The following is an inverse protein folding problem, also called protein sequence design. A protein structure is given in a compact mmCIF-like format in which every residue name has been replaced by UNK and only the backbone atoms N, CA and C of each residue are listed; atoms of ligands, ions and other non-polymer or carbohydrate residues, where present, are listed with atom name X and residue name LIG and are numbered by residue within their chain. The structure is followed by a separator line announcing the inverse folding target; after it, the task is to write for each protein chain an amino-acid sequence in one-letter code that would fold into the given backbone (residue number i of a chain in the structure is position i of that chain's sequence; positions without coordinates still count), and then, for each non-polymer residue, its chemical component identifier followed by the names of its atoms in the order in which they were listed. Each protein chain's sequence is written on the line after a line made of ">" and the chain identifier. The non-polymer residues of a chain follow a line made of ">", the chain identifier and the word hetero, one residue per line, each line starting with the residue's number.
data_IF_580303605401
#
_entry.id   IF_580303605401
#
_cell.length_a   1.000
_cell.length_b   1.000
_cell.length_c   1.000
_cell.angle_alpha   90.00
_cell.angle_beta   90.00
_cell.angle_gamma   90.00
#
_symmetry.space_group_name_H-M   'P 1'
#
loop_
_entity.id
_entity.type
_entity.pdbx_description
1 polymer ?
#
# COMPACT_ATOMS: atom_id res chain seq x y z
N UNK A 1 -35.18 36.56 -14.48
CA UNK A 1 -34.83 37.76 -14.63
C UNK A 1 -34.28 38.55 -13.45
N UNK A 2 -33.23 39.14 -13.16
CA UNK A 2 -32.30 40.01 -13.85
C UNK A 2 -32.25 41.18 -12.79
N UNK A 3 -31.29 41.14 -11.53
CA UNK A 3 -30.41 41.65 -10.67
C UNK A 3 -30.12 42.83 -10.72
N UNK A 4 -29.91 43.91 -10.06
CA UNK A 4 -29.80 45.12 -9.65
C UNK A 4 -28.73 45.75 -9.28
N UNK A 5 -28.28 46.59 -10.36
CA UNK A 5 -26.91 47.10 -10.22
C UNK A 5 -26.49 47.91 -9.28
N UNK A 6 -25.11 48.01 -9.29
CA UNK A 6 -24.16 49.03 -8.24
C UNK A 6 -24.44 50.34 -8.19
N UNK A 7 -24.54 50.96 -7.17
CA UNK A 7 -24.22 52.42 -6.34
C UNK A 7 -22.62 52.46 -5.84
N UNK A 8 -22.20 53.94 -6.19
CA UNK A 8 -20.90 54.04 -6.88
C UNK A 8 -19.91 54.48 -5.47
N UNK A 9 -19.12 55.66 -5.90
CA UNK A 9 -18.22 56.13 -4.97
C UNK A 9 -17.20 55.62 -4.28
N UNK A 10 -16.24 55.33 -5.29
CA UNK A 10 -14.48 56.08 -4.81
C UNK A 10 -14.49 57.16 -4.93
N UNK A 11 -13.85 57.78 -4.33
CA UNK A 11 -12.47 58.81 -4.28
C UNK A 11 -12.69 59.46 -2.34
N UNK A 12 -11.39 59.65 -2.48
CA UNK A 12 -11.58 60.53 -1.16
C UNK A 12 -10.77 60.29 0.29
N UNK A 13 -9.93 59.48 0.80
CA UNK A 13 -9.90 59.58 1.75
C UNK A 13 -7.68 59.44 1.80
N UNK A 14 -7.16 59.28 1.39
CA UNK A 14 -5.82 59.50 1.29
C UNK A 14 -5.54 60.74 1.99
N UNK A 15 -4.44 60.71 2.74
CA UNK A 15 -3.36 62.37 3.54
C UNK A 15 -4.13 62.79 4.33
N UNK A 16 -3.36 62.91 5.35
CA UNK A 16 -3.29 63.87 6.42
C UNK A 16 -3.76 63.42 7.72
N UNK A 17 -2.67 62.36 8.58
CA UNK A 17 -2.46 62.90 9.80
C UNK A 17 -1.15 62.11 9.96
N UNK A 18 0.08 62.49 9.98
CA UNK A 18 1.09 62.49 10.29
C UNK A 18 1.54 62.97 11.75
N UNK A 19 1.92 62.55 12.67
CA UNK A 19 2.66 62.99 13.42
C UNK A 19 2.76 62.27 15.39
N UNK A 20 4.17 61.72 15.57
CA UNK A 20 4.21 61.74 17.00
C UNK A 20 3.78 60.82 18.28
N UNK A 21 4.65 59.86 18.19
CA UNK A 21 4.98 59.45 19.87
C UNK A 21 5.88 58.48 20.07
N UNK A 22 6.99 58.04 19.51
CA UNK A 22 8.02 57.41 20.45
C UNK A 22 7.87 57.45 21.88
N UNK A 23 7.68 56.23 22.91
CA UNK A 23 8.35 55.93 24.14
C UNK A 23 8.23 54.47 23.94
N UNK A 24 9.11 54.19 24.18
CA UNK A 24 9.26 52.21 25.20
C UNK A 24 9.02 52.53 26.75
N UNK A 25 8.35 51.57 27.61
CA UNK A 25 8.55 50.91 28.55
C UNK A 25 8.68 49.43 28.62
N UNK A 26 9.21 49.12 29.47
CA UNK A 26 9.90 47.20 29.66
C UNK A 26 8.43 46.77 30.06
N UNK A 27 8.49 45.44 29.73
CA UNK A 27 7.32 44.84 30.56
C UNK A 27 7.75 42.91 30.11
N UNK A 28 8.96 42.80 30.63
CA UNK A 28 9.65 41.33 31.13
C UNK A 28 8.31 40.42 31.81
N UNK A 29 7.34 39.74 31.71
CA UNK A 29 6.36 38.49 32.39
C UNK A 29 5.46 38.40 31.44
N UNK A 30 5.97 36.97 30.91
CA UNK A 30 4.71 36.22 30.36
C UNK A 30 5.93 34.84 30.23
N UNK A 31 5.67 33.66 31.29
CA UNK A 31 5.20 32.50 31.63
C UNK A 31 4.46 31.97 30.63
N UNK A 32 4.94 31.21 29.52
CA UNK A 32 4.52 30.24 28.49
C UNK A 32 5.75 29.15 28.47
N UNK A 33 5.87 28.52 29.51
CA UNK A 33 5.99 26.89 29.65
C UNK A 33 4.95 26.58 28.37
N UNK A 34 5.30 26.24 27.46
CA UNK A 34 4.74 25.81 26.25
C UNK A 34 4.79 23.93 26.77
N UNK A 35 3.96 23.74 27.78
CA UNK A 35 3.90 22.50 27.65
C UNK A 35 3.79 21.69 26.29
N UNK A 36 4.73 20.92 26.37
CA UNK A 36 4.97 19.77 25.04
C UNK A 36 4.42 18.82 26.01
N UNK A 37 3.03 18.65 25.74
CA UNK A 37 1.91 17.32 25.51
C UNK A 37 3.13 16.63 24.52
N UNK A 38 3.92 15.90 24.82
CA UNK A 38 4.59 14.95 24.40
C UNK A 38 3.33 14.05 24.02
N UNK A 39 3.31 13.89 22.42
CA UNK A 39 2.83 13.25 21.58
C UNK A 39 3.22 11.74 21.61
N UNK A 40 2.50 10.99 22.54
CA UNK A 40 3.01 9.96 23.20
C UNK A 40 3.45 9.15 21.52
N UNK A 41 4.61 8.71 21.51
CA UNK A 41 4.99 8.12 20.15
C UNK A 41 3.87 7.15 20.10
N UNK A 42 3.10 7.33 18.89
CA UNK A 42 2.47 6.21 18.07
C UNK A 42 3.19 5.09 17.76
N UNK A 43 3.16 4.24 18.77
CA UNK A 43 3.98 2.84 18.32
C UNK A 43 3.28 2.59 17.30
N UNK A 44 3.68 2.14 16.34
CA UNK A 44 3.47 1.80 15.04
C UNK A 44 4.26 0.17 15.67
N UNK A 45 2.69 -0.39 15.43
CA UNK A 45 3.07 -1.75 15.36
C UNK A 45 3.65 -2.02 14.15
N UNK A 46 4.94 -2.09 13.64
CA UNK A 46 5.08 -2.93 12.19
C UNK A 46 4.82 -3.93 12.76
N UNK A 47 3.62 -4.34 11.99
CA UNK A 47 3.15 -5.83 11.73
C UNK A 47 4.38 -6.52 11.04
N UNK A 48 4.89 -7.63 11.39
CA UNK A 48 6.23 -8.46 10.40
C UNK A 48 5.63 -8.77 9.25
N UNK A 49 6.81 -8.31 8.26
CA UNK A 49 6.86 -7.60 6.69
C UNK A 49 7.91 -8.92 6.29
N UNK A 50 7.00 -9.07 5.04
CA UNK A 50 8.32 -10.24 3.77
C UNK A 50 8.80 -9.21 2.96
N UNK A 51 10.15 -9.16 2.87
CA UNK A 51 10.87 -9.48 0.78
C UNK A 51 10.08 -10.05 0.57
N UNK A 52 8.82 -9.84 -0.43
CA UNK A 52 8.46 -10.16 -1.82
C UNK A 52 8.87 -9.95 -2.75
N UNK A 53 10.22 -9.00 -3.29
CA UNK A 53 10.48 -8.92 -4.40
C UNK A 53 11.95 -9.92 -4.41
N UNK A 54 12.23 -10.44 -3.22
CA UNK A 54 13.70 -11.45 -2.96
C UNK A 54 13.43 -12.75 -3.40
N UNK A 55 11.73 -12.96 -3.41
CA UNK A 55 11.48 -14.28 -3.31
C UNK A 55 11.48 -14.77 -5.23
N UNK A 56 11.14 -13.46 -6.00
CA UNK A 56 10.77 -13.66 -7.04
C UNK A 56 12.14 -14.66 -8.07
N UNK A 57 11.65 -15.36 -8.87
CA UNK A 57 13.37 -16.11 -9.82
C UNK A 57 13.69 -17.16 -8.82
N UNK A 58 13.22 -17.32 -6.99
CA UNK A 58 13.61 -18.71 -7.06
C UNK A 58 12.80 -19.86 -7.45
N UNK A 59 13.86 -21.17 -6.99
CA UNK A 59 12.47 -22.19 -7.62
C UNK A 59 11.52 -22.79 -6.11
N UNK A 60 10.36 -23.53 -6.76
CA UNK A 60 10.22 -23.48 -5.84
C UNK A 60 10.24 -24.43 -4.40
N UNK A 61 11.72 -25.19 -4.54
CA UNK A 61 12.19 -25.67 -3.26
C UNK A 61 12.97 -24.68 -2.55
N UNK A 62 13.54 -24.12 -3.05
CA UNK A 62 14.19 -22.62 -2.18
C UNK A 62 13.10 -21.41 -1.69
N UNK A 63 12.08 -21.70 -2.33
CA UNK A 63 10.89 -20.77 -1.66
C UNK A 63 10.55 -22.24 -0.24
N UNK A 64 10.54 -23.30 -0.35
CA UNK A 64 10.44 -24.04 0.89
C UNK A 64 11.51 -24.26 1.87
N UNK A 65 12.86 -23.95 1.43
CA UNK A 65 13.87 -23.44 2.37
C UNK A 65 13.75 -22.20 2.94
N UNK A 66 13.51 -21.15 2.47
CA UNK A 66 12.96 -19.82 3.05
C UNK A 66 12.24 -19.59 3.86
N UNK A 67 11.02 -20.66 3.40
CA UNK A 67 9.52 -19.74 3.99
C UNK A 67 9.28 -20.84 4.77
N UNK A 68 9.61 -22.24 4.91
CA UNK A 68 9.23 -23.65 5.43
C UNK A 68 8.12 -24.17 4.56
N UNK A 69 7.70 -24.95 5.34
CA UNK A 69 6.86 -26.21 4.98
C UNK A 69 5.47 -25.13 4.17
N UNK A 70 4.85 -25.59 2.56
CA UNK A 70 4.08 -25.74 2.32
C UNK A 70 2.74 -25.71 3.37
N UNK A 71 1.61 -24.73 3.14
CA UNK A 71 0.38 -24.76 4.09
C UNK A 71 -0.95 -24.85 3.47
N UNK A 72 -2.26 -25.55 4.16
CA UNK A 72 -3.32 -25.35 3.52
C UNK A 72 -3.75 -23.90 3.16
N UNK A 73 -4.19 -23.72 1.88
CA UNK A 73 -4.85 -22.72 1.26
C UNK A 73 -6.12 -22.49 1.69
N UNK A 74 -6.57 -21.06 2.40
CA UNK A 74 -7.55 -20.92 3.00
C UNK A 74 -8.93 -20.93 2.05
N UNK A 75 -9.82 -21.77 2.64
CA UNK A 75 -11.09 -22.68 1.56
C UNK A 75 -11.81 -20.99 1.04
N UNK A 76 -11.83 -19.86 1.15
CA UNK A 76 -12.13 -18.37 0.46
C UNK A 76 -11.82 -18.11 -0.41
N UNK A 77 -10.48 -18.26 -0.74
CA UNK A 77 -9.65 -18.49 -2.11
C UNK A 77 -9.28 -19.36 -3.00
N UNK A 78 -9.39 -21.00 -2.56
CA UNK A 78 -9.33 -21.97 -3.34
C UNK A 78 -10.30 -21.65 -4.28
N UNK A 79 -11.50 -21.43 -4.23
CA UNK A 79 -12.32 -21.86 -5.59
C UNK A 79 -11.85 -20.55 -6.40
N UNK A 80 -11.85 -19.03 -5.89
CA UNK A 80 -11.36 -18.05 -7.03
C UNK A 80 -10.00 -18.39 -8.04
N UNK A 81 -8.78 -19.35 -6.94
CA UNK A 81 -8.01 -19.25 -7.91
C UNK A 81 -7.85 -20.95 -8.88
N UNK A 82 -8.63 -21.33 -8.42
CA UNK A 82 -9.07 -22.26 -9.78
C UNK A 82 -9.58 -21.65 -10.94
N UNK A 83 -10.28 -20.77 -11.01
CA UNK A 83 -10.73 -19.91 -12.29
C UNK A 83 -9.90 -18.99 -12.73
N UNK A 84 -9.06 -18.03 -11.96
CA UNK A 84 -7.81 -16.93 -12.15
C UNK A 84 -6.86 -17.96 -13.08
N UNK A 85 -7.03 -19.02 -13.33
CA UNK A 85 -5.89 -20.72 -14.04
C UNK A 85 -6.56 -20.69 -15.04
N UNK A 86 -7.54 -20.10 -15.59
CA UNK A 86 -8.46 -20.64 -16.73
C UNK A 86 -7.54 -20.13 -18.10
N UNK A 87 -6.80 -19.94 -18.38
CA UNK A 87 -6.49 -20.58 -19.52
C UNK A 87 -5.56 -21.76 -19.96
N UNK A 88 -6.46 -22.92 -20.15
CA UNK A 88 -6.22 -24.06 -19.36
C UNK A 88 -5.45 -24.74 -20.12
N UNK A 89 -4.63 -24.60 -20.89
CA UNK A 89 -3.23 -24.71 -21.14
C UNK A 89 -1.62 -24.48 -20.33
N UNK A 90 -2.10 -23.18 -20.17
CA UNK A 90 -0.91 -22.93 -18.94
C UNK A 90 -0.94 -23.15 -17.60
N UNK A 91 -2.28 -23.53 -17.01
CA UNK A 91 -2.32 -23.96 -15.77
C UNK A 91 -2.48 -25.79 -15.77
N UNK A 92 -2.76 -26.44 -16.55
CA UNK A 92 -2.25 -27.91 -16.66
C UNK A 92 -0.74 -28.43 -16.64
N UNK A 93 -0.11 -27.57 -16.49
CA UNK A 93 1.25 -27.20 -16.28
C UNK A 93 2.11 -27.09 -14.98
N UNK A 94 1.26 -25.60 -14.31
CA UNK A 94 1.23 -25.25 -13.31
C UNK A 94 0.62 -25.88 -12.07
N UNK A 95 1.75 -25.47 -11.06
CA UNK A 95 1.17 -26.20 -9.82
C UNK A 95 1.14 -25.21 -8.68
N UNK A 96 0.33 -24.88 -7.86
CA UNK A 96 -0.15 -24.12 -6.85
C UNK A 96 1.07 -24.63 -5.46
N UNK A 97 1.11 -23.51 -4.67
CA UNK A 97 1.52 -23.72 -3.29
C UNK A 97 1.47 -22.65 -2.48
N UNK A 98 0.92 -23.11 -1.19
CA UNK A 98 0.88 -21.90 -0.50
C UNK A 98 1.61 -21.70 1.09
N UNK A 99 1.83 -20.98 1.50
CA UNK A 99 3.24 -19.99 2.50
C UNK A 99 2.80 -19.26 3.42
N UNK A 100 3.00 -19.19 4.57
CA UNK A 100 2.66 -18.66 5.80
C UNK A 100 3.81 -17.79 5.58
N UNK A 101 4.24 -15.97 5.75
CA UNK A 101 5.31 -15.26 6.17
C UNK A 101 5.33 -13.99 6.51
N UNK A 102 5.82 -13.40 7.41
CA UNK A 102 5.63 -11.81 7.81
C UNK A 102 3.84 -11.86 7.61
N UNK A 103 3.18 -12.29 8.51
CA UNK A 103 1.34 -11.86 8.56
C UNK A 103 0.42 -12.16 7.09
N UNK A 104 1.52 -12.50 6.11
CA UNK A 104 0.80 -12.90 4.80
C UNK A 104 0.88 -14.20 4.42
N UNK A 105 -0.03 -14.36 3.37
CA UNK A 105 -0.68 -15.43 3.00
C UNK A 105 0.02 -15.49 1.08
N UNK A 106 0.99 -16.22 0.97
CA UNK A 106 1.47 -15.95 -0.09
C UNK A 106 1.07 -17.40 -1.08
N UNK A 107 0.84 -17.80 -1.95
CA UNK A 107 0.38 -18.59 -3.46
C UNK A 107 1.55 -18.10 -4.08
N UNK A 108 2.39 -19.65 -4.31
CA UNK A 108 3.32 -19.53 -5.59
C UNK A 108 2.76 -20.70 -6.70
N UNK A 109 2.94 -20.02 -7.83
CA UNK A 109 2.14 -20.74 -9.01
C UNK A 109 3.83 -20.84 -9.93
N UNK A 110 3.88 -22.09 -10.03
CA UNK A 110 5.20 -22.54 -10.63
C UNK A 110 5.27 -23.19 -11.59
N UNK A 111 6.20 -23.73 -12.09
CA UNK A 111 5.79 -25.21 -13.23
C UNK A 111 6.62 -26.26 -12.71
N UNK A 112 5.70 -27.54 -12.45
CA UNK A 112 6.29 -28.77 -12.11
C UNK A 112 7.03 -29.15 -12.46
N UNK A 113 7.43 -29.00 -13.87
CA UNK A 113 8.76 -29.79 -14.55
C UNK A 113 10.16 -28.98 -14.16
N UNK A 114 9.97 -27.87 -14.62
CA UNK A 114 11.10 -26.96 -14.51
C UNK A 114 11.23 -26.76 -12.54
N UNK A 115 10.66 -26.49 -11.42
CA UNK A 115 10.24 -26.30 -10.36
C UNK A 115 10.50 -24.85 -10.05
N UNK A 116 10.48 -23.97 -11.21
CA UNK A 116 10.80 -22.65 -11.33
C UNK A 116 9.23 -21.58 -10.94
N UNK A 117 9.85 -21.00 -10.11
CA UNK A 117 8.62 -19.48 -9.57
C UNK A 117 8.02 -19.12 -10.64
N UNK A 118 7.16 -18.88 -10.93
CA UNK A 118 6.55 -17.54 -12.34
C UNK A 118 6.32 -16.58 -11.79
N UNK A 119 5.00 -16.35 -11.23
CA UNK A 119 4.42 -15.78 -10.28
C UNK A 119 4.02 -15.81 -8.54
N UNK A 120 3.78 -14.87 -7.86
CA UNK A 120 3.30 -14.86 -6.32
C UNK A 120 2.46 -13.66 -6.33
N UNK A 121 1.28 -14.33 -5.83
CA UNK A 121 0.24 -14.45 -5.53
C UNK A 121 0.22 -13.64 -3.86
N UNK A 122 0.25 -12.75 -3.30
CA UNK A 122 0.08 -12.03 -1.91
C UNK A 122 -1.56 -11.94 -1.67
N UNK A 123 -1.48 -12.81 -0.70
CA UNK A 123 -3.68 -12.85 -0.16
C UNK A 123 -4.36 -11.86 0.61
N UNK A 124 -5.26 -10.97 0.42
CA UNK A 124 -6.08 -10.51 1.45
C UNK A 124 -6.42 -9.14 0.44
N UNK A 125 -7.21 -8.24 1.41
CA UNK A 125 -8.46 -7.51 1.05
C UNK A 125 -8.19 -6.07 1.17
N UNK A 126 -6.64 -6.21 1.17
CA UNK A 126 -6.04 -4.42 1.36
C UNK A 126 -5.06 -4.07 0.37
N UNK A 127 -4.76 -3.84 -0.16
CA UNK A 127 -4.05 -3.32 -1.43
C UNK A 127 -2.68 -2.44 -0.48
N UNK A 128 -2.87 -1.65 -0.08
CA UNK A 128 -1.63 -0.97 0.73
C UNK A 128 -1.31 -1.36 2.03
N UNK A 129 -1.61 -2.29 2.57
CA UNK A 129 -1.37 -3.44 3.51
C UNK A 129 -0.48 -4.28 2.94
N UNK A 130 -1.14 -5.12 1.65
CA UNK A 130 -0.33 -6.30 0.77
C UNK A 130 1.16 -5.41 0.39
N UNK A 131 0.72 -4.27 0.08
CA UNK A 131 1.93 -3.19 -0.40
C UNK A 131 3.13 -3.17 0.51
N UNK A 132 2.99 -2.63 1.63
CA UNK A 132 3.77 -2.14 2.43
C UNK A 132 4.09 -3.71 3.30
N UNK A 133 3.38 -4.89 3.93
CA UNK A 133 3.83 -5.89 4.42
C UNK A 133 4.86 -6.94 3.33
N UNK A 134 4.47 -6.90 2.14
CA UNK A 134 5.14 -7.39 1.04
C UNK A 134 6.07 -6.61 0.95
N UNK A 135 7.15 -5.19 1.56
CA UNK A 135 7.63 -4.24 1.11
C UNK A 135 8.07 -4.30 -0.70
N UNK A 136 6.58 -4.01 -1.51
CA UNK A 136 6.23 -4.14 -2.73
C UNK A 136 6.17 -2.56 -3.01
N UNK A 137 6.81 -2.25 -4.40
CA UNK A 137 6.68 -0.84 -4.90
C UNK A 137 6.41 -0.99 -6.05
N UNK A 138 5.21 0.22 -6.35
CA UNK A 138 4.23 0.04 -7.32
C UNK A 138 4.72 0.31 -8.79
N UNK A 139 6.07 0.73 -8.56
CA UNK A 139 7.10 1.28 -9.92
C UNK A 139 8.06 0.25 -9.76
N UNK A 140 8.26 -0.08 -10.03
CA UNK A 140 9.07 -1.33 -9.93
C UNK A 140 9.81 -1.42 -10.94
N UNK A 141 11.16 -1.91 -11.21
CA UNK A 141 12.03 -2.10 -12.20
C UNK A 141 11.93 -3.76 -13.26
N UNK A 142 12.10 -4.24 -11.65
CA UNK A 142 11.89 -5.74 -12.43
C UNK A 142 10.65 -6.72 -12.17
N UNK A 143 9.69 -6.10 -11.55
CA UNK A 143 8.73 -6.81 -11.26
C UNK A 143 7.27 -5.89 -11.49
N UNK A 144 5.99 -6.52 -11.92
CA UNK A 144 4.72 -5.62 -12.16
C UNK A 144 4.05 -6.36 -10.98
N UNK A 145 3.07 -5.42 -10.72
CA UNK A 145 2.26 -5.70 -9.75
C UNK A 145 0.65 -5.86 -9.91
N UNK A 146 -0.06 -6.34 -10.01
CA UNK A 146 -1.48 -6.26 -10.46
C UNK A 146 -2.60 -7.08 -9.27
N UNK A 147 -3.50 -6.18 -9.08
CA UNK A 147 -4.65 -6.29 -8.25
C UNK A 147 -5.18 -7.28 -9.24
N UNK A 148 -5.93 -8.50 -8.17
CA UNK A 148 -6.82 -9.68 -8.51
C UNK A 148 -7.92 -9.55 -7.69
N UNK A 149 -9.05 -9.64 -8.46
CA UNK A 149 -10.32 -9.56 -7.49
C UNK A 149 -10.91 -10.82 -7.70
N UNK A 150 -11.71 -11.03 -7.08
CA UNK A 150 -12.69 -12.24 -6.71
C UNK A 150 -13.70 -12.01 -7.89
N UNK A 151 -13.87 -13.59 -8.43
CA UNK A 151 -14.39 -13.80 -9.45
C UNK A 151 -15.92 -13.32 -9.26
N UNK A 152 -16.45 -14.07 -7.96
CA UNK A 152 -17.66 -14.40 -7.11
C UNK A 152 -18.01 -13.06 -6.75
N UNK A 153 -17.53 -12.07 -6.83
CA UNK A 153 -17.84 -10.55 -5.95
C UNK A 153 -16.35 -8.82 -7.11
N UNK A 154 -17.12 -9.21 -7.86
CA UNK A 154 -16.11 -8.22 -8.90
C UNK A 154 -16.06 -7.18 -8.09
N UNK A 155 -14.96 -6.39 -8.52
CA UNK A 155 -14.29 -5.07 -7.30
C UNK A 155 -13.25 -5.43 -6.27
N UNK A 156 -14.22 -6.76 -5.56
CA UNK A 156 -13.34 -7.26 -4.54
C UNK A 156 -11.88 -7.59 -4.71
N UNK A 157 -11.01 -6.93 -4.16
CA UNK A 157 -9.67 -7.71 -3.76
C UNK A 157 -9.70 -9.17 -3.48
N UNK A 158 -8.96 -9.55 -4.20
CA UNK A 158 -8.39 -11.18 -3.91
C UNK A 158 -7.31 -11.40 -2.88
N UNK A 159 -6.63 -10.24 -3.71
CA UNK A 159 -4.98 -10.16 -3.42
C UNK A 159 -4.27 -9.38 -4.73
N UNK A 160 -2.80 -9.21 -4.82
CA UNK A 160 -1.72 -8.81 -5.40
C UNK A 160 -1.06 -9.75 -5.82
N UNK A 161 -1.10 -9.79 -7.23
CA UNK A 161 0.13 -10.42 -7.81
C UNK A 161 1.16 -10.38 -8.19
N UNK A 162 2.50 -10.87 -8.38
CA UNK A 162 3.62 -10.11 -8.34
C UNK A 162 4.32 -11.42 -9.77
N UNK A 163 4.74 -10.86 -10.81
CA UNK A 163 5.09 -10.74 -12.38
C UNK A 163 6.58 -10.61 -11.82
N UNK A 164 7.25 -11.38 -11.77
CA UNK A 164 8.90 -10.99 -12.36
C UNK A 164 8.79 -10.63 -14.14
N UNK A 165 9.88 -9.14 -13.81
CA UNK A 165 9.69 -8.93 -15.87
C UNK A 165 11.27 -9.22 -15.80
N UNK A 166 11.31 -10.05 -17.21
CA UNK A 166 12.81 -10.69 -17.51
C UNK A 166 13.29 -10.19 -18.85
#
# INVERSE_FOLDING_TARGET
>A
MQKRSLYPTLVAYLAGLLLLSSSGLAGCSGTHESRQVAAAPSRSIIGPTTNVPALLGVSIDGLHERLGPARPLPPDFASSLQVLGSDVETVRQDSLTSFRTGGLTLVASYDARTRQVRDLLLLGRREDSLMAQGTLQANARHYLVLPVFRLNKPGRLLGLRIVALN
#
